data_IF_712152470001
#
_entry.id   IF_712152470001
#
_cell.length_a   1.000
_cell.length_b   1.000
_cell.length_c   1.000
_cell.angle_alpha   90.00
_cell.angle_beta   90.00
_cell.angle_gamma   90.00
#
_symmetry.space_group_name_H-M   'P 1'
#
loop_
_entity.id
_entity.type
_entity.pdbx_description
1 polymer ?
#
# COMPACT_ATOMS: atom_id res chain seq x y z
N UNK A 1 -16.27 63.14 19.90
CA UNK A 1 -15.87 64.44 20.62
C UNK A 1 -15.03 63.56 21.55
N UNK A 2 -13.91 63.01 22.18
CA UNK A 2 -13.30 62.79 23.82
C UNK A 2 -13.40 63.85 24.63
N UNK A 3 -13.61 63.37 25.65
CA UNK A 3 -13.98 64.20 26.76
C UNK A 3 -12.54 64.69 27.33
N UNK A 4 -11.58 65.19 27.61
CA UNK A 4 -10.90 64.89 28.68
C UNK A 4 -11.00 65.23 29.70
N UNK A 5 -10.55 64.45 31.01
CA UNK A 5 -11.04 65.00 32.35
C UNK A 5 -9.20 65.55 33.06
N UNK A 6 -9.55 67.14 33.05
CA UNK A 6 -8.04 67.48 34.34
C UNK A 6 -8.04 67.30 35.70
N UNK A 7 -6.89 67.09 36.30
CA UNK A 7 -6.72 66.62 37.21
C UNK A 7 -6.39 68.50 37.59
N UNK A 8 -7.31 69.14 38.40
CA UNK A 8 -7.03 70.60 39.06
C UNK A 8 -5.99 70.69 40.18
N UNK A 9 -5.64 69.46 40.46
CA UNK A 9 -4.77 69.81 41.46
C UNK A 9 -3.07 69.83 40.58
N UNK A 10 -2.93 69.46 39.54
CA UNK A 10 -1.90 69.37 38.38
C UNK A 10 -2.04 70.90 37.39
N UNK A 11 -0.26 71.03 37.09
CA UNK A 11 -0.61 71.98 36.33
C UNK A 11 -1.15 71.72 34.83
N UNK A 12 -1.12 72.50 33.65
CA UNK A 12 -1.65 72.26 32.37
C UNK A 12 -0.43 71.53 31.66
N UNK A 13 0.67 71.52 31.75
CA UNK A 13 1.90 71.28 30.99
C UNK A 13 1.60 69.69 32.04
N UNK A 14 1.45 69.39 33.30
CA UNK A 14 1.79 67.96 33.64
C UNK A 14 0.53 67.17 33.15
N UNK A 15 -0.91 67.88 33.07
CA UNK A 15 -1.99 66.99 32.69
C UNK A 15 -2.01 66.65 31.50
N UNK A 16 -1.48 67.79 30.37
CA UNK A 16 -0.85 67.17 29.11
C UNK A 16 0.40 66.34 29.00
N UNK A 17 1.12 66.04 29.84
CA UNK A 17 1.94 65.06 29.73
C UNK A 17 1.95 63.73 30.21
N UNK A 18 0.72 63.62 31.16
CA UNK A 18 -0.30 62.51 31.84
C UNK A 18 -0.46 61.86 30.29
N UNK A 19 -1.28 62.73 29.28
CA UNK A 19 -1.95 61.95 28.86
C UNK A 19 -1.07 61.64 27.04
N UNK A 20 -0.13 62.41 27.23
CA UNK A 20 1.20 61.94 26.74
C UNK A 20 1.30 60.83 26.86
N UNK A 21 1.58 60.52 27.98
CA UNK A 21 2.13 58.89 28.58
C UNK A 21 1.17 57.76 28.29
N UNK A 22 -0.01 57.92 28.05
CA UNK A 22 -0.96 57.45 28.38
C UNK A 22 -1.04 56.91 26.59
N UNK A 23 -1.03 57.82 25.75
CA UNK A 23 -0.90 57.30 24.59
C UNK A 23 0.00 57.02 23.78
N UNK A 24 1.73 57.29 24.61
CA UNK A 24 2.69 56.25 24.52
C UNK A 24 2.70 55.11 24.91
N UNK A 25 1.79 54.42 25.75
CA UNK A 25 1.76 53.75 26.73
C UNK A 25 0.89 52.52 25.26
N UNK A 26 -0.52 53.17 24.75
CA UNK A 26 -1.28 52.06 24.24
C UNK A 26 -0.82 52.19 22.89
N UNK A 27 0.14 53.27 22.01
CA UNK A 27 0.47 52.75 21.11
C UNK A 27 1.73 51.80 21.10
N UNK A 28 2.24 51.61 22.42
CA UNK A 28 3.25 50.21 22.68
C UNK A 28 2.55 49.06 22.21
N UNK A 29 1.50 49.09 22.86
CA UNK A 29 0.90 47.95 23.41
C UNK A 29 -0.22 47.60 22.01
N UNK A 30 -0.34 48.77 21.05
CA UNK A 30 -1.20 48.06 19.70
C UNK A 30 -0.43 47.14 18.98
N UNK A 31 0.79 47.76 18.72
CA UNK A 31 1.57 47.09 17.71
C UNK A 31 1.88 45.13 18.50
N UNK A 32 2.03 45.19 19.99
CA UNK A 32 1.93 43.60 20.45
C UNK A 32 0.82 43.60 20.01
N UNK A 33 -0.01 43.36 20.24
CA UNK A 33 -1.80 42.96 19.97
C UNK A 33 -1.73 42.71 18.45
N UNK A 34 -1.69 43.63 17.53
CA UNK A 34 -1.61 43.66 16.37
C UNK A 34 -0.47 42.09 15.84
N UNK A 35 1.00 42.05 16.38
CA UNK A 35 0.83 41.08 16.18
C UNK A 35 0.84 39.78 16.49
N UNK A 36 0.58 39.62 17.79
CA UNK A 36 -0.34 38.47 18.27
C UNK A 36 -1.84 38.05 18.06
N UNK A 37 -2.79 38.89 17.56
CA UNK A 37 -3.49 38.72 16.12
C UNK A 37 -3.28 38.01 15.02
N UNK A 38 -2.32 38.73 14.20
CA UNK A 38 -1.94 38.38 12.78
C UNK A 38 -1.37 36.62 13.19
N UNK A 39 -0.51 36.17 14.45
CA UNK A 39 0.20 34.92 14.84
C UNK A 39 -0.98 34.13 14.90
N UNK A 40 -2.39 34.61 15.64
CA UNK A 40 -3.78 34.03 15.55
C UNK A 40 -4.43 33.21 14.78
N UNK A 41 -4.51 34.57 13.77
CA UNK A 41 -5.32 34.83 12.57
C UNK A 41 -4.19 33.35 11.25
N UNK A 42 -3.12 33.22 10.99
CA UNK A 42 -2.33 32.73 10.58
C UNK A 42 -2.14 31.09 10.78
N UNK A 43 -2.19 30.97 12.90
CA UNK A 43 -2.89 29.53 13.21
C UNK A 43 -3.85 29.31 12.65
N UNK A 44 -4.96 30.00 12.59
CA UNK A 44 -6.39 29.41 12.64
C UNK A 44 -6.22 29.35 11.18
N UNK A 45 -5.75 29.86 10.26
CA UNK A 45 -5.75 29.61 8.64
C UNK A 45 -5.05 27.94 8.45
N UNK A 46 -4.23 27.88 9.39
CA UNK A 46 -3.20 26.11 9.24
C UNK A 46 -4.10 24.91 9.77
N UNK A 47 -4.82 25.76 10.70
CA UNK A 47 -5.62 24.42 11.67
C UNK A 47 -6.85 24.63 10.69
N UNK A 48 -7.49 25.46 9.65
CA UNK A 48 -8.38 24.93 8.60
C UNK A 48 -8.13 24.16 7.60
N UNK A 49 -7.14 25.09 7.03
CA UNK A 49 -6.75 23.97 6.16
C UNK A 49 -5.78 22.73 6.42
N UNK A 50 -5.80 22.27 7.78
CA UNK A 50 -5.82 20.94 8.33
C UNK A 50 -6.84 20.24 8.16
N UNK A 51 -8.21 20.87 8.66
CA UNK A 51 -9.08 20.05 8.89
C UNK A 51 -9.94 19.78 7.76
N UNK A 52 -9.61 20.68 6.59
CA UNK A 52 -10.33 20.59 5.58
C UNK A 52 -9.64 19.11 4.47
N UNK A 53 -8.50 18.84 4.85
CA UNK A 53 -7.34 17.68 4.47
C UNK A 53 -7.98 16.35 5.10
N UNK A 54 -7.92 16.68 6.50
CA UNK A 54 -8.83 15.58 7.51
C UNK A 54 -9.86 14.89 6.50
N UNK A 55 -11.02 16.12 6.68
CA UNK A 55 -12.03 15.94 6.31
C UNK A 55 -12.20 14.83 4.75
N UNK A 56 -11.08 15.43 3.98
CA UNK A 56 -11.32 15.27 2.47
C UNK A 56 -10.41 13.57 2.42
N UNK A 57 -9.62 13.41 3.28
CA UNK A 57 -9.12 12.11 3.20
C UNK A 57 -10.66 11.27 3.95
N UNK A 58 -10.70 11.27 5.22
CA UNK A 58 -12.05 10.44 6.11
C UNK A 58 -13.00 10.54 4.54
N UNK A 59 -13.81 10.71 4.04
CA UNK A 59 -14.34 10.85 3.45
C UNK A 59 -14.05 10.02 1.79
N UNK A 60 -12.74 9.82 1.30
CA UNK A 60 -12.11 8.99 0.69
C UNK A 60 -11.84 7.57 1.31
N UNK A 61 -11.48 7.69 2.11
CA UNK A 61 -11.40 6.24 3.33
C UNK A 61 -12.99 5.55 3.54
N UNK A 62 -13.73 6.32 3.51
CA UNK A 62 -15.36 5.70 3.87
C UNK A 62 -15.73 5.42 2.31
N UNK A 63 -15.47 5.92 1.48
CA UNK A 63 -15.58 5.28 -0.22
C UNK A 63 -15.38 4.03 -0.23
N UNK A 64 -13.72 4.18 -0.15
CA UNK A 64 -13.03 2.73 -0.53
C UNK A 64 -13.56 1.68 1.14
N UNK A 65 -14.14 1.87 1.40
CA UNK A 65 -14.71 1.16 2.65
C UNK A 65 -16.20 0.19 1.67
N UNK A 66 -16.68 1.30 0.84
CA UNK A 66 -17.95 0.48 0.41
C UNK A 66 -18.16 -0.05 -0.27
N UNK A 67 -16.80 -0.55 -0.98
CA UNK A 67 -16.87 -0.72 -1.87
C UNK A 67 -16.89 -2.21 -2.36
N UNK A 68 -17.45 -2.73 -2.79
CA UNK A 68 -17.69 -4.14 -3.45
C UNK A 68 -16.27 -5.05 -3.51
N UNK A 69 -15.79 -5.55 -2.55
CA UNK A 69 -14.52 -6.04 -2.50
C UNK A 69 -15.11 -7.25 -3.36
N UNK A 70 -14.18 -7.93 -4.48
CA UNK A 70 -14.16 -9.18 -4.85
C UNK A 70 -13.35 -10.28 -4.52
N UNK A 71 -13.69 -11.08 -5.02
CA UNK A 71 -13.81 -12.71 -4.13
C UNK A 71 -11.91 -12.95 -4.15
N UNK A 72 -11.09 -12.07 -5.24
CA UNK A 72 -10.06 -12.69 -4.94
C UNK A 72 -8.93 -11.65 -4.10
N UNK A 73 -9.70 -10.53 -3.25
CA UNK A 73 -8.82 -9.75 -3.13
C UNK A 73 -8.65 -10.55 -1.45
N UNK A 74 -9.31 -11.08 -1.26
CA UNK A 74 -8.61 -12.56 0.13
C UNK A 74 -7.79 -13.24 -0.49
N UNK A 75 -7.16 -13.31 -1.42
CA UNK A 75 -5.58 -13.55 -1.76
C UNK A 75 -4.93 -12.78 -2.10
N UNK A 76 -3.13 -12.89 -2.80
CA UNK A 76 -2.43 -12.02 -3.21
C UNK A 76 -2.78 -12.06 -4.80
N UNK A 77 -3.16 -11.00 -5.60
CA UNK A 77 -3.54 -10.77 -6.73
C UNK A 77 -2.98 -10.38 -7.50
N UNK A 78 -3.16 -9.96 -8.77
CA UNK A 78 -2.60 -9.09 -9.98
C UNK A 78 -3.38 -9.46 -11.42
N UNK A 79 -3.50 -8.65 -12.28
CA UNK A 79 -4.16 -8.82 -13.41
C UNK A 79 -2.37 -8.58 -14.42
N UNK A 80 -2.71 -9.72 -15.34
CA UNK A 80 -1.56 -9.82 -16.33
C UNK A 80 -1.32 -8.64 -17.07
N UNK A 81 -0.15 -8.46 -17.38
CA UNK A 81 0.48 -7.63 -18.73
C UNK A 81 -0.81 -7.61 -19.72
N UNK A 82 -1.46 -8.97 -19.99
CA UNK A 82 -2.43 -9.66 -20.94
C UNK A 82 -3.54 -9.81 -20.60
N UNK A 83 -4.37 -9.27 -19.28
CA UNK A 83 -5.48 -9.59 -19.04
C UNK A 83 -5.84 -10.35 -18.13
N UNK A 84 -4.91 -11.20 -17.96
CA UNK A 84 -5.19 -12.90 -17.09
C UNK A 84 -5.37 -12.59 -15.72
N UNK A 85 -6.24 -13.09 -14.48
CA UNK A 85 -6.31 -12.82 -13.59
C UNK A 85 -5.29 -13.70 -12.68
N UNK A 86 -4.32 -13.26 -11.88
CA UNK A 86 -3.41 -13.91 -10.89
C UNK A 86 -3.84 -14.18 -9.50
N UNK A 87 -3.87 -15.27 -9.11
CA UNK A 87 -4.59 -15.19 -7.34
C UNK A 87 -3.31 -16.18 -6.53
N UNK A 88 -2.70 -16.31 -5.78
CA UNK A 88 -1.42 -16.39 -4.80
C UNK A 88 -2.22 -17.02 -3.36
N UNK A 89 -1.73 -17.87 -2.84
CA UNK A 89 -2.17 -17.61 -1.21
C UNK A 89 -1.16 -17.08 -0.39
N UNK A 90 -1.72 -16.54 0.63
CA UNK A 90 -0.75 -15.75 1.91
C UNK A 90 -0.30 -16.48 2.89
N UNK A 91 -1.39 -17.85 2.78
CA UNK A 91 -0.89 -18.54 3.90
C UNK A 91 -0.85 -20.28 3.66
N UNK A 92 -0.41 -21.14 4.27
CA UNK A 92 -0.72 -22.39 4.34
C UNK A 92 -2.53 -22.69 3.82
N UNK A 93 -3.25 -22.38 4.47
CA UNK A 93 -4.98 -22.35 4.84
C UNK A 93 -5.10 -22.09 3.29
N UNK A 94 -4.83 -20.40 3.24
CA UNK A 94 -5.13 -19.87 1.79
C UNK A 94 -4.93 -20.56 0.49
N UNK A 95 -3.73 -20.97 0.46
CA UNK A 95 -2.41 -22.08 -0.54
C UNK A 95 -3.89 -23.41 -0.92
N UNK A 96 -4.39 -23.41 0.10
CA UNK A 96 -5.33 -25.16 0.12
C UNK A 96 -6.59 -24.25 -0.43
N UNK A 97 -7.14 -23.11 -0.01
CA UNK A 97 -8.37 -22.90 -0.74
C UNK A 97 -8.19 -22.40 -2.47
N UNK A 98 -6.85 -21.88 -2.41
CA UNK A 98 -6.34 -21.47 -4.12
C UNK A 98 -6.89 -22.48 -4.85
N UNK A 99 -5.88 -23.68 -4.26
CA UNK A 99 -5.85 -25.37 -5.27
C UNK A 99 -7.04 -25.84 -5.48
N UNK A 100 -7.97 -25.73 -4.25
CA UNK A 100 -9.03 -26.84 -4.43
C UNK A 100 -10.35 -26.46 -4.00
N UNK A 101 -10.19 -24.93 -4.12
CA UNK A 101 -11.79 -24.17 -4.64
C UNK A 101 -11.47 -23.22 -6.03
N UNK A 102 -10.23 -22.68 -5.98
CA UNK A 102 -10.58 -21.95 -7.34
C UNK A 102 -9.26 -21.80 -8.45
N UNK A 103 -9.20 -23.57 -8.72
CA UNK A 103 -8.38 -23.54 -10.10
C UNK A 103 -8.94 -24.84 -11.14
N UNK A 104 -9.22 -24.26 -12.33
CA UNK A 104 -10.07 -25.09 -12.82
C UNK A 104 -9.15 -25.62 -14.03
N UNK A 105 -9.46 -27.10 -15.40
CA UNK A 105 -8.58 -27.63 -15.58
C UNK A 105 -7.97 -27.00 -16.93
N UNK A 106 -8.34 -25.79 -17.09
CA UNK A 106 -7.45 -25.08 -17.94
C UNK A 106 -6.75 -23.99 -17.28
N UNK A 107 -6.11 -23.55 -16.00
CA UNK A 107 -5.56 -22.77 -15.17
C UNK A 107 -3.85 -23.37 -14.97
N UNK A 108 -3.13 -22.69 -15.06
CA UNK A 108 -1.94 -22.84 -14.71
C UNK A 108 -1.40 -22.45 -13.20
N UNK A 109 -0.85 -23.66 -12.46
CA UNK A 109 -0.33 -23.66 -11.18
C UNK A 109 1.29 -23.32 -11.01
N UNK A 110 1.55 -22.30 -9.81
CA UNK A 110 3.16 -21.96 -10.14
C UNK A 110 3.67 -21.91 -8.52
N UNK A 111 4.26 -22.94 -8.30
CA UNK A 111 5.76 -22.64 -7.07
C UNK A 111 7.20 -23.16 -7.31
N UNK A 112 7.60 -22.80 -5.92
CA UNK A 112 9.38 -22.60 -6.14
C UNK A 112 9.47 -24.27 -5.57
N UNK A 113 10.56 -24.55 -5.62
CA UNK A 113 10.63 -25.82 -4.90
C UNK A 113 10.96 -25.42 -3.37
N UNK A 114 11.40 -24.42 -2.76
CA UNK A 114 11.50 -23.80 -1.56
C UNK A 114 10.27 -23.52 -0.66
N UNK A 115 10.48 -24.06 0.94
CA UNK A 115 9.58 -24.48 1.70
C UNK A 115 8.95 -23.22 2.16
N UNK A 116 8.18 -22.75 2.00
CA UNK A 116 6.81 -21.43 2.40
C UNK A 116 6.46 -20.78 0.81
N UNK A 117 6.72 -21.40 0.01
CA UNK A 117 6.04 -20.58 -1.51
C UNK A 117 5.06 -20.82 -1.72
N UNK A 118 4.17 -19.92 -1.91
CA UNK A 118 3.12 -19.64 -2.23
C UNK A 118 2.83 -20.45 -3.25
N UNK A 119 1.62 -20.84 -3.76
CA UNK A 119 0.75 -21.39 -4.51
C UNK A 119 0.44 -20.44 -5.65
N UNK A 120 0.83 -20.03 -6.54
CA UNK A 120 0.01 -19.10 -7.41
C UNK A 120 -1.12 -19.50 -8.77
N UNK A 121 -2.15 -18.98 -9.38
CA UNK A 121 -2.39 -19.56 -10.29
C UNK A 121 -3.30 -18.53 -10.81
N UNK A 122 -2.48 -19.26 -12.25
CA UNK A 122 -3.58 -18.30 -13.67
C UNK A 122 -4.64 -18.47 -14.23
N UNK A 123 -5.72 -17.94 -14.26
CA UNK A 123 -6.66 -18.26 -14.36
C UNK A 123 -7.06 -17.67 -15.69
N UNK A 124 -7.26 -18.98 -16.77
CA UNK A 124 -7.24 -19.23 -17.68
C UNK A 124 -8.46 -19.19 -18.46
N UNK A 125 -9.54 -18.86 -17.78
CA UNK A 125 -11.55 -18.63 -18.53
C UNK A 125 -11.31 -19.01 -19.81
N UNK A 126 -10.27 -20.56 -20.39
CA UNK A 126 -10.60 -21.10 -21.06
C UNK A 126 -9.71 -20.19 -22.59
N UNK A 127 -8.84 -19.43 -22.36
CA UNK A 127 -8.15 -18.67 -22.80
C UNK A 127 -6.40 -19.19 -22.89
N UNK A 128 -6.19 -19.40 -24.28
CA UNK A 128 -4.37 -20.06 -24.23
C UNK A 128 -3.51 -18.68 -23.47
N UNK A 129 -3.01 -19.32 -22.27
CA UNK A 129 -2.11 -18.03 -21.20
C UNK A 129 -1.13 -17.75 -22.25
N UNK A 130 -0.54 -16.63 -22.43
CA UNK A 130 0.70 -16.22 -23.14
C UNK A 130 1.64 -16.24 -22.37
N UNK A 131 3.07 -16.15 -23.02
CA UNK A 131 4.40 -16.37 -22.54
C UNK A 131 4.51 -15.52 -21.31
N UNK A 132 4.12 -13.96 -21.47
CA UNK A 132 4.43 -12.81 -20.64
C UNK A 132 3.55 -12.98 -19.61
N UNK A 133 2.33 -13.60 -19.30
CA UNK A 133 1.47 -14.00 -18.39
C UNK A 133 2.23 -15.48 -17.31
N UNK A 134 2.64 -15.74 -17.75
CA UNK A 134 3.96 -17.27 -17.38
C UNK A 134 5.19 -16.50 -16.68
N UNK A 135 5.32 -15.66 -17.60
CA UNK A 135 6.86 -14.82 -16.81
C UNK A 135 6.37 -14.02 -15.71
N UNK A 136 5.32 -13.05 -15.91
CA UNK A 136 4.44 -12.57 -14.49
C UNK A 136 3.84 -13.36 -13.89
N UNK A 137 3.42 -14.41 -13.84
CA UNK A 137 3.17 -15.62 -12.71
C UNK A 137 4.15 -15.96 -11.78
N UNK A 138 5.46 -16.14 -12.77
CA UNK A 138 7.02 -16.47 -11.71
C UNK A 138 7.53 -15.62 -10.98
N UNK A 139 7.62 -14.35 -12.00
CA UNK A 139 8.17 -13.68 -11.66
C UNK A 139 7.62 -13.14 -9.80
N UNK A 140 5.98 -12.99 -10.08
CA UNK A 140 4.89 -13.19 -8.55
C UNK A 140 5.61 -14.19 -7.75
N UNK A 141 5.58 -15.45 -8.01
CA UNK A 141 5.93 -16.70 -7.32
C UNK A 141 6.61 -16.23 -6.85
N UNK A 142 8.34 -16.06 -7.45
CA UNK A 142 9.21 -15.49 -7.04
C UNK A 142 9.47 -14.76 -5.74
N UNK A 143 8.52 -13.86 -6.18
CA UNK A 143 8.64 -12.65 -5.11
C UNK A 143 8.22 -12.81 -3.82
N UNK A 144 7.23 -13.63 -3.80
CA UNK A 144 6.10 -13.85 -2.79
C UNK A 144 6.76 -15.37 -1.69
N UNK A 145 7.81 -16.03 -2.59
CA UNK A 145 8.19 -17.04 -1.60
C UNK A 145 9.43 -16.11 -0.96
N UNK A 146 9.90 -17.22 -0.02
CA UNK A 146 11.08 -17.25 0.50
C UNK A 146 12.59 -16.61 0.10
N UNK A 147 12.02 -16.56 -1.37
CA UNK A 147 13.31 -16.26 -1.79
C UNK A 147 13.78 -14.33 -1.82
N UNK A 148 12.65 -13.76 -1.62
CA UNK A 148 12.66 -12.17 -1.25
C UNK A 148 13.11 -12.46 -0.16
N UNK A 149 12.92 -13.21 1.41
CA UNK A 149 13.50 -12.94 2.31
C UNK A 149 14.81 -13.04 2.69
N UNK A 150 15.42 -14.16 1.29
CA UNK A 150 17.10 -14.48 1.39
C UNK A 150 17.91 -13.47 0.43
N UNK A 151 17.22 -12.55 0.07
CA UNK A 151 17.27 -11.35 -1.26
C UNK A 151 18.32 -11.76 -2.12
N UNK A 152 17.62 -12.81 -2.67
CA UNK A 152 17.73 -13.63 -4.10
C UNK A 152 17.52 -12.73 -5.17
N UNK A 153 18.24 -12.14 -6.34
CA UNK A 153 17.81 -11.76 -7.31
C UNK A 153 16.63 -12.69 -8.64
N UNK A 154 16.98 -13.72 -8.08
CA UNK A 154 16.10 -15.33 -9.08
C UNK A 154 16.08 -15.96 -8.66
N UNK A 155 14.82 -17.13 -9.00
CA UNK A 155 14.59 -17.97 -8.67
C UNK A 155 14.24 -18.68 -9.86
N UNK A 156 14.45 -20.14 -9.41
CA UNK A 156 13.69 -21.46 -10.43
C UNK A 156 11.96 -21.41 -9.94
N UNK A 157 11.39 -21.60 -10.94
CA UNK A 157 10.23 -21.75 -10.32
C UNK A 157 9.59 -22.60 -11.26
N UNK A 158 9.01 -23.32 -10.83
CA UNK A 158 7.77 -24.55 -11.72
C UNK A 158 6.62 -24.20 -11.87
N UNK A 159 5.70 -24.70 -13.13
CA UNK A 159 4.42 -24.37 -13.43
C UNK A 159 3.70 -25.71 -13.81
N UNK A 160 2.81 -26.54 -13.49
CA UNK A 160 1.89 -27.80 -13.94
C UNK A 160 0.36 -27.13 -14.02
N UNK A 161 -0.66 -27.92 -14.68
CA UNK A 161 -1.66 -28.42 -14.85
C UNK A 161 -2.33 -28.38 -13.36
N UNK A 162 -3.51 -27.80 -12.95
CA UNK A 162 -3.97 -28.71 -11.82
C UNK A 162 -4.67 -29.96 -11.43
N UNK A 163 -4.23 -30.42 -12.20
CA UNK A 163 -4.49 -31.96 -12.19
C UNK A 163 -3.66 -33.07 -11.94
N UNK A 164 -2.52 -32.43 -11.76
CA UNK A 164 -1.29 -32.64 -11.28
C UNK A 164 -0.99 -32.42 -9.62
N UNK A 165 -1.70 -31.57 -9.55
CA UNK A 165 -1.50 -31.16 -7.85
C UNK A 165 -2.23 -32.09 -6.89
N UNK A 166 -1.85 -32.85 -6.09
CA UNK A 166 -2.92 -33.89 -5.42
C UNK A 166 -2.14 -33.51 -3.90
N UNK A 167 -2.89 -33.62 -2.57
CA UNK A 167 -2.94 -33.93 -1.78
C UNK A 167 -2.56 -35.47 -0.96
N UNK A 168 -2.73 -36.28 -2.11
CA UNK A 168 -2.49 -37.82 -1.63
C UNK A 168 -1.33 -38.32 -1.76
N UNK A 169 -0.94 -38.53 -0.52
CA UNK A 169 0.49 -39.08 0.08
C UNK A 169 0.01 -40.30 -0.41
N UNK A 170 1.93 -40.84 -0.43
CA UNK A 170 2.05 -42.47 -0.96
C UNK A 170 1.88 -43.15 0.61
N UNK A 171 1.47 -44.23 1.01
CA UNK A 171 1.15 -44.36 1.66
C UNK A 171 1.83 -44.50 3.03
N UNK A 172 1.08 -44.16 3.98
CA UNK A 172 2.12 -43.60 5.56
C UNK A 172 2.64 -42.43 5.39
N UNK A 173 2.72 -41.23 4.89
CA UNK A 173 3.80 -40.42 4.75
C UNK A 173 2.52 -39.24 5.24
N UNK A 174 2.76 -38.16 6.41
CA UNK A 174 1.71 -37.36 6.68
C UNK A 174 2.66 -36.18 5.70
N UNK A 175 1.41 -35.62 5.09
CA UNK A 175 1.51 -34.49 4.24
C UNK A 175 1.00 -32.91 5.19
N UNK A 176 1.89 -32.00 5.45
CA UNK A 176 2.13 -30.73 6.38
C UNK A 176 0.65 -30.17 5.29
N UNK A 177 -0.13 -29.37 6.56
CA UNK A 177 -1.08 -28.19 5.73
C UNK A 177 -0.67 -27.41 4.79
N UNK A 178 -1.64 -27.28 3.93
CA UNK A 178 -1.03 -26.17 2.50
C UNK A 178 0.55 -27.03 1.65
N UNK A 179 0.75 -28.02 2.11
CA UNK A 179 1.70 -28.72 1.18
C UNK A 179 0.77 -29.83 0.15
N UNK A 180 1.56 -30.01 -1.11
CA UNK A 180 0.70 -30.83 -2.31
C UNK A 180 1.89 -31.44 -2.87
N UNK A 181 1.62 -32.53 -3.27
CA UNK A 181 2.56 -33.72 -4.04
C UNK A 181 2.26 -33.55 -5.64
N UNK A 182 3.38 -32.78 -6.35
CA UNK A 182 3.20 -32.60 -7.36
C UNK A 182 3.67 -34.11 -8.65
N UNK A 183 2.85 -34.39 -9.35
CA UNK A 183 2.69 -35.88 -10.42
C UNK A 183 3.19 -35.38 -11.71
N UNK A 184 3.75 -36.07 -12.82
CA UNK A 184 3.99 -36.02 -13.71
C UNK A 184 5.34 -35.02 -14.41
N UNK A 185 5.02 -34.67 -15.34
CA UNK A 185 5.88 -33.67 -15.49
C UNK A 185 5.83 -32.02 -15.55
N UNK A 186 7.04 -31.42 -14.95
CA UNK A 186 6.98 -30.06 -14.16
C UNK A 186 7.45 -29.20 -15.43
N UNK A 187 7.38 -28.25 -15.98
CA UNK A 187 8.03 -27.51 -16.54
C UNK A 187 8.34 -25.93 -15.56
N UNK A 188 9.94 -25.74 -15.62
CA UNK A 188 10.85 -25.11 -15.10
C UNK A 188 10.85 -23.23 -16.23
N UNK A 189 11.27 -22.24 -15.13
CA UNK A 189 11.48 -20.97 -15.69
C UNK A 189 12.21 -20.23 -14.66
N UNK A 190 13.88 -19.99 -14.57
CA UNK A 190 14.10 -19.00 -14.07
C UNK A 190 13.74 -17.39 -14.25
N UNK A 191 13.14 -17.15 -12.95
CA UNK A 191 12.51 -15.36 -13.10
C UNK A 191 12.99 -15.01 -11.94
N UNK A 192 12.84 -13.55 -12.26
CA UNK A 192 13.40 -12.38 -11.43
C UNK A 192 12.51 -12.11 -10.78
N UNK A 193 13.31 -11.43 -9.24
CA UNK A 193 12.47 -10.98 -8.06
C UNK A 193 12.14 -9.57 -8.24
N UNK A 194 11.46 -9.23 -8.44
CA UNK A 194 10.48 -8.01 -8.47
C UNK A 194 9.15 -7.29 -8.00
N UNK A 195 8.92 -6.39 -7.44
CA UNK A 195 7.68 -6.04 -6.60
C UNK A 195 7.58 -4.89 -7.01
N UNK A 196 6.17 -4.62 -7.57
CA UNK A 196 5.49 -3.27 -7.55
C UNK A 196 3.66 -3.32 -6.78
N UNK A 197 3.79 -2.03 -6.02
CA UNK A 197 2.09 -2.05 -5.38
C UNK A 197 1.66 -0.72 -6.20
N UNK A 198 0.46 -0.92 -7.03
CA UNK A 198 -0.40 -0.47 -6.89
C UNK A 198 -1.43 0.08 -7.09
N UNK A 199 -2.53 0.95 -7.67
CA UNK A 199 -3.84 1.04 -7.01
C UNK A 199 -4.82 0.84 -8.32
N UNK A 200 -5.73 0.12 -8.51
CA UNK A 200 -5.94 0.00 -9.86
C UNK A 200 -7.30 1.25 -10.18
N UNK A 201 -7.92 1.45 -11.53
CA UNK A 201 -9.34 2.51 -11.69
C UNK A 201 -9.84 2.55 -10.98
N UNK A 202 -10.61 1.12 -10.37
CA UNK A 202 -11.65 0.38 -9.45
C UNK A 202 -11.25 0.49 -7.60
N UNK A 203 -9.98 1.35 -7.51
CA UNK A 203 -9.19 1.60 -6.15
C UNK A 203 -8.84 0.62 -5.39
N UNK A 204 -8.58 -0.80 -5.93
CA UNK A 204 -7.90 -1.38 -5.47
C UNK A 204 -6.52 -1.53 -5.48
N UNK A 205 -5.94 -1.86 -4.35
CA UNK A 205 -4.49 -2.23 -4.44
C UNK A 205 -4.27 -3.52 -5.01
N UNK A 206 -3.10 -3.43 -5.51
CA UNK A 206 -2.91 -4.55 -6.52
C UNK A 206 -1.04 -4.42 -6.15
N UNK A 207 -0.79 -6.05 -6.32
CA UNK A 207 0.67 -6.42 -6.00
C UNK A 207 1.26 -7.59 -6.79
N UNK A 208 2.29 -7.13 -7.37
CA UNK A 208 2.85 -8.10 -8.32
C UNK A 208 4.11 -7.57 -9.13
N UNK A 209 4.44 -8.07 -10.27
CA UNK A 209 5.35 -7.80 -10.89
C UNK A 209 5.08 -6.47 -11.51
N UNK A 210 6.32 -5.95 -11.69
CA UNK A 210 6.61 -4.34 -12.29
C UNK A 210 5.64 -3.83 -13.88
N UNK A 211 5.68 -5.41 -14.45
CA UNK A 211 5.11 -5.29 -15.88
C UNK A 211 3.60 -5.24 -15.66
N UNK A 212 3.35 -6.18 -15.03
CA UNK A 212 1.59 -6.43 -14.40
C UNK A 212 1.18 -5.01 -14.17
N UNK A 213 1.97 -4.84 -12.76
CA UNK A 213 1.89 -3.50 -11.97
C UNK A 213 1.08 -2.05 -12.92
N UNK A 214 2.13 -2.02 -13.79
CA UNK A 214 2.63 -1.00 -14.57
C UNK A 214 1.12 -0.69 -15.66
N UNK A 215 0.97 -1.95 -16.45
CA UNK A 215 -0.48 -2.04 -17.54
C UNK A 215 -1.69 -1.46 -16.74
N UNK A 216 -1.71 -2.13 -15.12
CA UNK A 216 -3.06 -1.88 -14.78
C UNK A 216 -3.23 -0.94 -13.57
N UNK A 217 -2.42 -0.29 -13.00
CA UNK A 217 -2.67 0.96 -12.12
C UNK A 217 -2.53 2.73 -12.98
N UNK A 218 -2.55 3.38 -12.31
CA UNK A 218 -2.54 4.69 -12.79
C UNK A 218 -1.17 5.09 -11.60
N UNK A 219 -1.07 4.69 -10.61
CA UNK A 219 -0.11 5.64 -9.98
C UNK A 219 0.58 3.76 -9.04
N UNK A 220 1.61 3.87 -8.89
CA UNK A 220 2.88 2.78 -8.29
C UNK A 220 3.44 3.31 -7.77
N UNK A 221 4.54 2.34 -7.01
CA UNK A 221 5.53 2.09 -6.15
C UNK A 221 6.24 0.82 -6.81
N UNK A 222 7.70 1.09 -6.88
CA UNK A 222 8.51 0.05 -6.88
C UNK A 222 9.52 -0.41 -5.59
N UNK A 223 9.19 -1.45 -5.53
CA UNK A 223 9.93 -1.89 -3.95
C UNK A 223 11.21 -3.44 -3.98
N UNK A 224 12.62 -3.14 -3.61
CA UNK A 224 13.28 -4.19 -3.67
C UNK A 224 13.13 -4.76 -2.24
N UNK A 225 14.31 -5.55 -2.11
CA UNK A 225 14.56 -5.80 -0.64
C UNK A 225 15.63 -4.88 -0.15
N UNK A 226 15.28 -4.72 1.50
CA UNK A 226 16.13 -3.80 2.05
C UNK A 226 15.55 -4.47 3.02
N UNK A 227 15.94 -3.06 3.90
CA UNK A 227 15.99 -3.03 5.64
C UNK A 227 14.91 -1.77 6.17
N UNK A 228 13.60 -1.77 5.53
CA UNK A 228 12.66 -1.10 5.72
C UNK A 228 11.30 -1.98 6.51
N UNK A 229 10.99 -1.95 7.60
CA UNK A 229 9.55 -2.34 7.86
C UNK A 229 8.69 -1.85 7.24
N UNK A 230 7.38 -3.24 6.99
CA UNK A 230 6.13 -3.34 6.14
C UNK A 230 5.43 -2.45 6.87
N UNK A 231 5.42 -1.62 7.73
CA UNK A 231 4.72 -0.84 8.20
C UNK A 231 4.85 0.96 7.59
N UNK A 232 6.31 1.03 7.48
CA UNK A 232 6.81 2.41 7.22
C UNK A 232 6.63 2.47 5.85
N UNK A 233 7.23 1.55 5.13
CA UNK A 233 6.87 1.35 3.88
C UNK A 233 4.95 1.46 2.71
N UNK A 234 4.09 1.00 4.01
CA UNK A 234 2.81 1.38 3.71
C UNK A 234 2.53 2.47 3.84
N UNK A 235 3.18 3.11 5.14
CA UNK A 235 2.84 4.51 5.26
C UNK A 235 3.07 5.32 4.01
N UNK A 236 4.43 5.34 3.39
CA UNK A 236 5.12 6.21 2.17
C UNK A 236 3.85 5.01 1.32
N UNK A 237 3.75 4.17 0.68
CA UNK A 237 2.76 4.13 -0.57
C UNK A 237 1.60 4.45 -0.26
N UNK A 238 0.80 4.62 0.88
CA UNK A 238 -0.66 5.50 1.21
C UNK A 238 -0.79 6.40 0.47
N UNK A 239 0.63 7.21 1.09
CA UNK A 239 0.81 8.69 0.64
C UNK A 239 0.82 8.99 -0.69
N UNK A 240 1.56 8.19 -1.10
CA UNK A 240 1.98 8.16 -2.93
C UNK A 240 0.92 7.94 -3.70
N UNK A 241 0.06 6.89 -3.25
CA UNK A 241 -0.76 6.11 -4.23
C UNK A 241 -2.49 5.75 -3.54
N UNK A 242 -2.22 6.22 -2.62
CA UNK A 242 -3.98 6.31 -1.41
C UNK A 242 -4.29 4.86 -1.25
N UNK A 243 -5.20 4.54 -0.26
CA UNK A 243 -6.03 3.15 -0.10
C UNK A 243 -5.51 3.49 0.97
N UNK A 244 -5.86 1.96 1.75
CA UNK A 244 -5.84 1.89 3.48
C UNK A 244 -4.41 1.16 3.67
N UNK A 245 -3.91 1.43 4.60
CA UNK A 245 -2.49 1.10 5.31
C UNK A 245 -2.27 -0.61 5.35
N UNK A 246 -4.14 -1.14 6.04
CA UNK A 246 -4.09 -2.78 6.59
C UNK A 246 -3.82 -3.53 4.50
N UNK A 247 -4.90 -2.74 3.63
CA UNK A 247 -4.61 -3.87 2.37
C UNK A 247 -3.25 -3.80 2.21
N UNK A 248 -2.63 -2.66 2.10
CA UNK A 248 -1.29 -2.50 1.50
C UNK A 248 -0.22 -3.33 2.00
N UNK A 249 -0.25 -3.41 3.57
CA UNK A 249 0.87 -4.30 4.25
C UNK A 249 0.25 -5.98 3.96
N UNK A 250 -1.16 -6.04 3.34
CA UNK A 250 -1.94 -7.50 2.97
C UNK A 250 -1.09 -7.76 1.64
N UNK A 251 -0.89 -6.83 0.77
CA UNK A 251 -0.26 -6.99 -0.48
C UNK A 251 1.26 -7.47 -0.36
N UNK A 252 1.86 -6.58 0.47
CA UNK A 252 3.14 -7.00 0.33
C UNK A 252 3.80 -7.99 0.85
N UNK A 253 4.61 -8.64 0.25
CA UNK A 253 5.27 -10.08 0.90
C UNK A 253 5.33 -10.08 2.05
N UNK A 254 6.00 -11.36 2.90
CA UNK A 254 6.94 -11.32 4.30
C UNK A 254 8.32 -10.78 4.27
N UNK A 255 8.74 -9.87 5.21
CA UNK A 255 10.19 -9.53 4.96
C UNK A 255 10.61 -7.78 4.86
N UNK A 256 11.50 -7.59 4.72
CA UNK A 256 12.13 -6.31 4.71
C UNK A 256 12.06 -5.60 3.47
N UNK A 257 12.06 -4.24 3.26
CA UNK A 257 11.67 -3.38 2.05
C UNK A 257 13.24 -2.27 2.07
N UNK A 258 12.81 -2.02 0.38
CA UNK A 258 13.47 -0.59 0.27
C UNK A 258 13.04 -0.14 -0.98
N UNK A 259 12.63 1.61 -1.03
CA UNK A 259 11.44 2.05 -2.01
C UNK A 259 12.70 2.36 -2.80
N UNK A 260 12.55 1.62 -4.16
CA UNK A 260 13.13 2.62 -5.26
C UNK A 260 12.56 3.42 -6.01
N UNK A 261 14.01 4.57 -5.62
CA UNK A 261 13.50 5.87 -6.06
C UNK A 261 13.39 5.51 -7.95
N UNK A 262 12.49 6.25 -8.54
CA UNK A 262 12.05 6.51 -9.91
C UNK A 262 12.77 7.91 -9.93
#
# INVERSE_FOLDING_TARGET
MTRLVLDLTKGIDENAAVYFEKAKKIKKKIGGAEKALAESLKKSKELETKKEKIILEKSKQEKLKERKQEWYEKFRWFISSEGFLVIGGRDATSNEIVIKKHTEPNDMVFHTDMAGSPFFVVKSESKPIGERTKEEAADATCTFSRAWKLGLHTTSVFYVSPGQVSKKTKAGEYMGKGAFMIYGKTSYIINKINLAVGITKQQQIMSGPLNAVKANCEKYVVLEQGNEKASAVAKYIQHKIGGTIDEIIRALPSGEFKIKKQ
#
